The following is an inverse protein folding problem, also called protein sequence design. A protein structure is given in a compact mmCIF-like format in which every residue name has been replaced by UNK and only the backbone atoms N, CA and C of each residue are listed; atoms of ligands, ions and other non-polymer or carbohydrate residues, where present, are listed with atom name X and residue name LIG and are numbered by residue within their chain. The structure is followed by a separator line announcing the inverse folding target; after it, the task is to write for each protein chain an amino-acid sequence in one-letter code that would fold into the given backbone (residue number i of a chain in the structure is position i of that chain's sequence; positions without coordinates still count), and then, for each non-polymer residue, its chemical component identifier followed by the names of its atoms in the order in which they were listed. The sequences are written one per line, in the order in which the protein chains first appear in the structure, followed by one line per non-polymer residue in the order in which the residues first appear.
data_IF_352421050937
#
_entry.id   IF_352421050937
#
_cell.length_a   1.000
_cell.length_b   1.000
_cell.length_c   1.000
_cell.angle_alpha   90.00
_cell.angle_beta   90.00
_cell.angle_gamma   90.00
#
_symmetry.space_group_name_H-M   'P 1'
#
loop_
_entity.id
_entity.type
_entity.pdbx_description
1 polymer ?
#
# COMPACT_ATOMS: atom_id res chain seq x y z
N UNK A 1 3.28 -14.96 -10.64
CA UNK A 1 4.31 -14.40 -10.96
C UNK A 1 4.24 -13.00 -10.24
N UNK A 2 4.84 -12.52 -9.11
CA UNK A 2 4.48 -11.21 -8.55
C UNK A 2 4.84 -10.36 -9.40
N UNK A 3 3.84 -9.28 -9.38
CA UNK A 3 4.23 -8.51 -9.81
C UNK A 3 5.03 -7.13 -9.75
N UNK A 4 5.32 -6.53 -10.27
CA UNK A 4 6.24 -5.18 -9.56
C UNK A 4 5.94 -4.74 -8.47
N UNK A 5 4.05 -4.11 -8.39
CA UNK A 5 3.72 -3.30 -7.51
C UNK A 5 3.84 -4.19 -6.26
N UNK A 6 3.38 -5.74 -6.48
CA UNK A 6 3.25 -6.51 -5.47
C UNK A 6 4.49 -7.05 -4.18
N UNK A 7 5.49 -6.61 -5.18
CA UNK A 7 7.05 -6.77 -4.56
C UNK A 7 7.47 -5.50 -3.80
N UNK A 8 7.19 -4.16 -4.36
CA UNK A 8 7.47 -3.04 -3.72
C UNK A 8 6.57 -3.32 -2.42
N UNK A 9 5.30 -3.49 -2.41
CA UNK A 9 4.23 -3.39 -1.02
C UNK A 9 4.89 -4.10 -0.39
N UNK A 10 5.48 -5.53 -0.89
CA UNK A 10 6.24 -6.14 0.07
C UNK A 10 8.12 -5.73 0.96
N UNK A 11 8.34 -4.78 0.33
CA UNK A 11 8.97 -4.65 1.03
C UNK A 11 9.02 -2.82 1.03
N UNK A 12 8.07 -2.60 1.62
CA UNK A 12 7.35 -1.53 2.19
C UNK A 12 6.96 -0.50 1.64
N UNK A 13 6.99 -0.26 0.30
CA UNK A 13 6.78 0.80 -0.70
C UNK A 13 5.22 1.50 -0.32
N UNK A 14 5.09 2.38 -0.28
CA UNK A 14 3.53 3.23 0.01
C UNK A 14 3.38 3.47 -1.61
N UNK A 15 2.32 3.39 -1.86
CA UNK A 15 1.37 3.46 -3.22
C UNK A 15 0.60 4.81 -2.55
N UNK A 16 0.38 5.91 -3.51
CA UNK A 16 -0.68 6.59 -3.00
C UNK A 16 -0.69 8.43 -3.68
N UNK A 17 -1.65 8.73 -3.60
CA UNK A 17 -1.87 10.48 -4.11
C UNK A 17 -1.77 11.23 -2.63
N UNK A 18 -1.22 11.76 -2.81
CA UNK A 18 -0.65 13.15 -1.37
C UNK A 18 -1.67 14.23 -1.80
N UNK A 19 -2.49 14.48 -3.12
CA UNK A 19 -3.57 15.64 -3.03
C UNK A 19 -4.86 14.72 -2.29
N UNK A 20 -5.08 13.86 -3.09
CA UNK A 20 -6.72 12.91 -2.90
C UNK A 20 -6.20 12.24 -1.13
N UNK A 21 -4.96 12.62 -0.63
CA UNK A 21 -4.51 11.59 0.61
C UNK A 21 -4.93 10.37 0.87
N UNK A 22 -4.52 9.02 -0.17
CA UNK A 22 -5.09 8.08 -0.66
C UNK A 22 -3.91 7.35 -0.58
N UNK A 23 -3.64 6.28 0.15
CA UNK A 23 -2.84 5.69 0.04
C UNK A 23 -2.81 4.07 0.21
N UNK A 24 -2.32 3.08 -0.01
CA UNK A 24 -1.89 1.50 -0.25
C UNK A 24 -0.45 1.12 0.52
N UNK A 25 -0.94 0.55 1.44
CA UNK A 25 0.68 -0.15 1.69
C UNK A 25 0.77 -1.29 2.66
N UNK A 26 2.05 -2.31 2.88
CA UNK A 26 1.83 -3.37 3.65
C UNK A 26 2.40 -3.24 4.79
N UNK A 27 1.68 -3.53 6.40
CA UNK A 27 2.45 -3.21 7.43
C UNK A 27 3.60 -4.01 7.85
N UNK A 28 4.92 -3.50 8.57
CA UNK A 28 5.79 -4.33 8.93
C UNK A 28 5.09 -5.44 9.82
N UNK A 29 4.33 -5.56 10.26
CA UNK A 29 3.76 -6.78 11.30
C UNK A 29 3.59 -7.63 9.80
N UNK A 30 3.71 -7.35 8.54
CA UNK A 30 2.84 -8.90 7.66
C UNK A 30 4.28 -8.79 7.02
N UNK A 31 5.01 -8.56 6.96
CA UNK A 31 6.85 -9.14 6.64
C UNK A 31 7.00 -10.47 6.81
N UNK A 32 7.17 -11.37 5.88
CA UNK A 32 7.07 -12.82 6.19
C UNK A 32 5.64 -13.74 6.02
N UNK A 33 4.52 -13.27 6.41
CA UNK A 33 3.49 -13.94 6.34
C UNK A 33 2.79 -14.07 4.92
N UNK A 34 2.35 -15.49 5.38
CA UNK A 34 1.83 -16.25 3.51
C UNK A 34 0.71 -15.61 3.45
N UNK A 35 -0.36 -15.10 4.17
CA UNK A 35 -1.09 -14.19 3.21
C UNK A 35 -0.76 -12.76 4.09
N UNK A 36 0.17 -11.88 3.52
CA UNK A 36 0.01 -10.67 4.13
C UNK A 36 -1.55 -9.93 3.41
N UNK A 37 -1.87 -9.42 4.46
CA UNK A 37 -2.78 -8.15 4.51
C UNK A 37 -2.36 -6.48 3.92
N UNK A 38 -3.03 -5.59 3.25
CA UNK A 38 -2.45 -4.31 3.04
C UNK A 38 -3.31 -3.66 3.63
N UNK A 39 -2.75 -2.33 3.67
CA UNK A 39 -3.96 -1.28 4.47
C UNK A 39 -4.16 0.08 3.40
N UNK A 40 -5.42 0.00 3.21
CA UNK A 40 -5.74 1.13 1.88
C UNK A 40 -5.93 2.38 3.46
N UNK A 41 -5.48 3.39 3.00
CA UNK A 41 -6.02 4.49 3.75
C UNK A 41 -6.44 5.67 2.45
N UNK A 42 -7.54 6.37 3.34
CA UNK A 42 -8.26 7.41 2.42
C UNK A 42 -8.63 8.49 4.11
N UNK A 43 -8.56 9.64 3.39
CA UNK A 43 -8.86 10.59 4.49
C UNK A 43 -8.59 10.29 5.88
N UNK A 44 -9.96 9.78 6.73
CA UNK A 44 -9.60 9.53 8.22
C UNK A 44 -10.19 8.06 8.44
N UNK A 45 -9.81 7.17 7.18
CA UNK A 45 -10.02 5.90 7.64
C UNK A 45 -9.06 5.16 6.98
N UNK A 46 -9.18 3.81 7.18
CA UNK A 46 -7.89 2.80 7.14
C UNK A 46 -8.72 1.78 7.15
N UNK A 47 -8.73 0.69 6.16
CA UNK A 47 -9.25 -0.50 6.13
C UNK A 47 -8.19 -1.55 5.39
N UNK A 48 -7.94 -2.73 6.15
CA UNK A 48 -7.93 -3.83 5.99
C UNK A 48 -8.31 -4.78 4.68
N UNK A 49 -7.04 -4.50 3.89
CA UNK A 49 -7.59 -5.09 2.23
C UNK A 49 -6.56 -6.24 1.88
N UNK A 50 -7.13 -7.41 1.09
CA UNK A 50 -6.54 -8.26 0.79
C UNK A 50 -4.77 -7.44 -0.63
N UNK A 51 -3.66 -8.43 -0.40
CA UNK A 51 -3.21 -8.01 -1.65
C UNK A 51 -3.97 -7.83 -3.35
N UNK A 52 -4.61 -8.57 -3.28
CA UNK A 52 -5.43 -8.72 -4.62
C UNK A 52 -6.26 -7.16 -5.11
N UNK A 53 -6.75 -6.85 -3.84
CA UNK A 53 -7.83 -5.80 -3.84
C UNK A 53 -6.94 -4.44 -3.73
N UNK A 54 -5.79 -4.63 -2.78
CA UNK A 54 -4.52 -2.93 -3.13
C UNK A 54 -4.53 -3.22 -4.49
N UNK A 55 -3.78 -3.95 -5.18
CA UNK A 55 -3.48 -4.37 -6.82
C UNK A 55 -4.45 -3.42 -7.71
N UNK A 56 -5.67 -3.93 -7.39
CA UNK A 56 -6.73 -3.34 -7.94
C UNK A 56 -7.02 -2.04 -7.99
N UNK A 57 -6.47 -1.26 -6.41
CA UNK A 57 -6.84 0.08 -6.27
C UNK A 57 -5.54 0.63 -6.67
N UNK A 58 -4.55 0.48 -6.97
CA UNK A 58 -3.10 0.63 -7.25
C UNK A 58 -3.71 1.28 -8.50
N UNK A 59 -3.80 0.06 -9.75
CA UNK A 59 -4.27 0.00 -11.27
C UNK A 59 -5.15 1.71 -11.37
N UNK A 60 -6.53 0.96 -10.66
CA UNK A 60 -7.66 1.82 -11.32
C UNK A 60 -7.50 3.01 -10.42
N UNK A 61 -6.61 3.41 -9.89
CA UNK A 61 -6.30 4.87 -8.82
C UNK A 61 -5.20 5.41 -9.67
N UNK A 62 -4.87 4.70 -10.20
CA UNK A 62 -3.29 5.36 -11.26
C UNK A 62 -1.88 5.46 -10.21
N UNK A 63 -2.58 4.97 -8.64
CA UNK A 63 -1.60 5.46 -7.68
C UNK A 63 0.19 4.99 -7.96
N UNK A 64 0.99 6.14 -7.67
CA UNK A 64 2.36 6.11 -7.63
C UNK A 64 3.01 5.87 -6.34
N UNK A 65 4.66 5.27 -6.34
CA UNK A 65 5.31 5.50 -5.39
C UNK A 65 5.33 6.44 -4.88
N UNK A 66 4.73 6.74 -3.35
CA UNK A 66 4.78 8.75 -2.63
C UNK A 66 5.74 8.24 -1.44
N UNK A 67 6.09 9.77 -0.66
CA UNK A 67 6.18 10.09 0.77
C UNK A 67 5.32 10.32 1.50
N UNK A 68 4.04 9.40 2.48
CA UNK A 68 3.38 9.31 2.93
C UNK A 68 3.61 10.39 3.98
N UNK A 69 2.42 11.76 4.69
CA UNK A 69 2.82 12.29 5.84
C UNK A 69 2.78 12.33 6.71
N UNK A 70 2.45 10.72 7.31
CA UNK A 70 2.91 10.26 8.85
C UNK A 70 3.82 8.88 8.82
N UNK A 71 4.24 8.15 7.72
CA UNK A 71 5.00 7.23 7.80
C UNK A 71 6.04 7.39 7.31
N UNK A 72 6.36 8.22 5.97
CA UNK A 72 7.44 8.52 5.28
C UNK A 72 7.46 7.76 3.96
N UNK A 73 8.79 7.37 3.61
CA UNK A 73 9.18 6.91 2.26
C UNK A 73 8.74 5.09 2.46
N UNK A 74 8.81 4.91 3.55
CA UNK A 74 8.72 3.58 3.61
C UNK A 74 7.28 2.94 4.89
N UNK A 75 6.66 2.04 4.73
CA UNK A 75 5.62 1.60 5.80
C UNK A 75 6.31 0.39 6.80
N UNK A 76 8.02 -0.02 6.51
CA UNK A 76 8.38 -0.32 7.57
C UNK A 76 9.25 -0.32 8.17
#
# INVERSE_FOLDING_TARGET
MRTLIEANLCDGVIYGDNVNLEYVYMPASEIGVKNPICVFEENSSREDISMSEALMIIRKRSLKPVKHPRLGISSC
#
